data_IF_997259759872
#
_entry.id   IF_997259759872
#
_cell.length_a   1.000
_cell.length_b   1.000
_cell.length_c   1.000
_cell.angle_alpha   90.00
_cell.angle_beta   90.00
_cell.angle_gamma   90.00
#
_symmetry.space_group_name_H-M   'P 1'
#
loop_
_entity.id
_entity.type
_entity.pdbx_description
1 polymer ?
2 polymer ?
3 non-polymer ?
4 non-polymer ?
5 non-polymer ?
6 non-polymer ?
7 water ?
#
# COMPACT_ATOMS: atom_id res chain seq x y z
N UNK A 1 7.80 -9.50 8.05
CA UNK A 1 6.49 -10.15 8.25
C UNK A 1 6.65 -11.37 9.16
N UNK A 2 5.90 -11.39 10.27
CA UNK A 2 5.90 -12.46 11.26
C UNK A 2 4.63 -13.30 11.07
N UNK A 3 4.82 -14.61 10.96
CA UNK A 3 3.74 -15.59 10.90
C UNK A 3 2.95 -15.66 9.62
N UNK A 4 3.56 -15.23 8.51
CA UNK A 4 2.95 -15.30 7.18
C UNK A 4 3.55 -16.44 6.38
N UNK A 5 3.62 -16.28 5.06
CA UNK A 5 4.18 -17.29 4.17
C UNK A 5 4.89 -16.57 3.02
N UNK A 6 5.68 -17.30 2.22
CA UNK A 6 6.32 -16.71 1.05
C UNK A 6 5.17 -16.30 0.08
N UNK A 7 5.22 -15.07 -0.43
CA UNK A 7 4.27 -14.68 -1.46
C UNK A 7 4.77 -15.38 -2.74
N UNK A 8 4.02 -16.32 -3.37
CA UNK A 8 4.54 -16.97 -4.59
C UNK A 8 4.93 -15.95 -5.63
N UNK A 9 6.12 -16.13 -6.22
CA UNK A 9 6.69 -15.23 -7.22
C UNK A 9 5.66 -14.76 -8.28
N UNK A 10 5.46 -13.45 -8.36
CA UNK A 10 4.51 -12.84 -9.28
C UNK A 10 3.11 -12.62 -8.69
N UNK A 11 2.84 -13.14 -7.47
CA UNK A 11 1.52 -12.95 -6.86
C UNK A 11 1.40 -11.66 -6.05
N UNK A 12 2.53 -10.92 -5.90
CA UNK A 12 2.54 -9.62 -5.20
C UNK A 12 3.22 -8.64 -6.20
N UNK A 13 2.66 -8.44 -7.42
CA UNK A 13 3.45 -7.75 -8.45
C UNK A 13 3.55 -6.26 -8.31
N UNK A 14 2.83 -5.67 -7.36
CA UNK A 14 2.88 -4.23 -7.07
C UNK A 14 3.87 -3.94 -5.94
N UNK A 15 4.40 -4.98 -5.26
CA UNK A 15 5.35 -4.75 -4.16
C UNK A 15 6.61 -4.04 -4.68
N UNK A 16 7.06 -3.00 -3.96
CA UNK A 16 8.30 -2.31 -4.32
C UNK A 16 9.32 -2.58 -3.21
N UNK A 17 10.60 -2.68 -3.55
CA UNK A 17 11.69 -2.73 -2.58
C UNK A 17 12.44 -1.40 -2.72
N UNK A 18 12.58 -0.66 -1.64
CA UNK A 18 13.35 0.58 -1.67
C UNK A 18 14.74 0.30 -1.10
N UNK A 19 15.77 0.79 -1.81
CA UNK A 19 17.18 0.64 -1.42
C UNK A 19 17.86 1.99 -1.27
N UNK A 20 18.78 2.10 -0.30
CA UNK A 20 19.59 3.31 -0.14
C UNK A 20 21.05 2.81 -0.07
N UNK A 21 21.90 3.23 -1.05
CA UNK A 21 23.28 2.74 -1.16
C UNK A 21 23.29 1.19 -1.28
N UNK A 22 22.27 0.62 -1.94
CA UNK A 22 22.14 -0.82 -2.12
C UNK A 22 21.62 -1.60 -0.93
N UNK A 23 21.39 -0.93 0.20
CA UNK A 23 20.91 -1.60 1.40
C UNK A 23 19.38 -1.49 1.48
N UNK A 24 18.72 -2.55 1.98
CA UNK A 24 17.28 -2.60 2.19
C UNK A 24 16.84 -1.42 3.09
N UNK A 25 15.88 -0.62 2.60
CA UNK A 25 15.36 0.49 3.40
C UNK A 25 13.92 0.26 3.84
N UNK A 26 13.02 0.00 2.88
CA UNK A 26 11.59 -0.04 3.12
C UNK A 26 10.91 -0.73 1.94
N UNK A 27 9.62 -0.90 2.08
CA UNK A 27 8.76 -1.39 1.02
C UNK A 27 8.02 -0.22 0.42
N UNK A 28 7.21 -0.50 -0.58
CA UNK A 28 6.40 0.51 -1.26
C UNK A 28 5.36 -0.20 -2.12
N UNK A 29 4.47 0.57 -2.74
CA UNK A 29 3.44 0.01 -3.63
C UNK A 29 3.43 0.78 -4.95
N UNK A 30 3.54 0.06 -6.05
CA UNK A 30 3.46 0.67 -7.36
C UNK A 30 1.95 0.95 -7.64
N UNK A 31 1.60 2.20 -8.02
CA UNK A 31 0.16 2.50 -8.30
C UNK A 31 -0.10 2.83 -9.78
N UNK A 32 0.95 3.02 -10.57
CA UNK A 32 0.94 3.16 -12.05
C UNK A 32 2.38 2.99 -12.54
N UNK A 33 2.74 3.31 -13.79
CA UNK A 33 4.11 3.05 -14.24
C UNK A 33 5.18 4.01 -13.67
N UNK A 34 4.80 5.17 -13.10
CA UNK A 34 5.87 6.04 -12.60
C UNK A 34 5.78 6.38 -11.11
N UNK A 35 4.67 6.07 -10.45
CA UNK A 35 4.42 6.45 -9.04
C UNK A 35 4.38 5.30 -8.06
N UNK A 36 5.02 5.51 -6.90
CA UNK A 36 5.13 4.57 -5.80
C UNK A 36 4.65 5.22 -4.53
N UNK A 37 3.80 4.53 -3.79
CA UNK A 37 3.36 5.03 -2.50
C UNK A 37 4.16 4.29 -1.43
N UNK A 38 4.73 5.04 -0.48
CA UNK A 38 5.47 4.43 0.65
C UNK A 38 5.12 5.18 1.96
N UNK A 39 5.94 5.03 3.03
CA UNK A 39 5.71 5.69 4.31
C UNK A 39 6.64 6.88 4.43
N UNK A 40 6.14 8.01 4.97
CA UNK A 40 7.04 9.17 5.14
C UNK A 40 8.24 8.85 6.08
N UNK A 41 8.02 8.05 7.15
CA UNK A 41 9.10 7.76 8.13
C UNK A 41 10.28 7.00 7.54
N UNK A 42 10.08 6.35 6.37
CA UNK A 42 11.17 5.67 5.66
C UNK A 42 12.30 6.63 5.29
N UNK A 43 12.00 7.92 5.19
CA UNK A 43 12.98 8.91 4.74
C UNK A 43 13.53 9.83 5.83
N UNK A 44 13.20 9.56 7.10
CA UNK A 44 13.66 10.41 8.20
C UNK A 44 15.17 10.52 8.31
N UNK A 45 15.90 9.45 7.98
CA UNK A 45 17.36 9.40 8.16
C UNK A 45 18.15 9.48 6.87
N UNK A 46 17.51 9.81 5.74
CA UNK A 46 18.21 9.87 4.45
C UNK A 46 19.07 11.13 4.30
N UNK A 47 20.32 10.95 3.88
CA UNK A 47 21.22 12.06 3.53
C UNK A 47 21.58 11.91 2.05
N UNK A 48 21.73 10.66 1.58
CA UNK A 48 22.07 10.33 0.19
C UNK A 48 20.81 10.19 -0.69
N UNK A 49 20.05 11.30 -0.87
CA UNK A 49 18.83 11.39 -1.69
C UNK A 49 19.02 10.90 -3.12
N UNK A 50 20.24 11.00 -3.66
CA UNK A 50 20.58 10.57 -5.01
C UNK A 50 20.87 9.06 -5.14
N UNK A 51 20.97 8.35 -4.00
CA UNK A 51 21.23 6.91 -3.97
C UNK A 51 20.00 6.08 -3.59
N UNK A 52 18.78 6.64 -3.81
CA UNK A 52 17.51 5.97 -3.51
C UNK A 52 17.07 5.25 -4.76
N UNK A 53 16.85 3.93 -4.66
CA UNK A 53 16.45 3.11 -5.81
C UNK A 53 15.20 2.33 -5.44
N UNK A 54 14.27 2.19 -6.39
CA UNK A 54 13.06 1.40 -6.24
C UNK A 54 13.24 0.18 -7.16
N UNK A 55 12.97 -1.01 -6.64
CA UNK A 55 13.08 -2.23 -7.43
C UNK A 55 11.69 -2.83 -7.51
N UNK A 56 11.22 -3.09 -8.74
CA UNK A 56 9.94 -3.74 -9.06
C UNK A 56 10.23 -5.12 -9.59
N UNK A 57 9.28 -6.05 -9.46
CA UNK A 57 9.46 -7.42 -9.93
C UNK A 57 10.44 -8.23 -9.09
N UNK A 58 10.75 -7.74 -7.88
CA UNK A 58 11.65 -8.43 -6.94
C UNK A 58 10.93 -9.55 -6.22
N UNK A 59 11.68 -10.61 -5.89
CA UNK A 59 11.10 -11.73 -5.14
C UNK A 59 12.14 -12.27 -4.15
N UNK A 60 13.27 -12.78 -4.68
CA UNK A 60 14.36 -13.41 -3.93
C UNK A 60 15.58 -12.48 -3.98
N UNK A 61 16.01 -12.00 -2.81
CA UNK A 61 17.13 -11.04 -2.73
C UNK A 61 18.50 -11.63 -3.03
N UNK A 62 18.59 -12.97 -3.02
CA UNK A 62 19.87 -13.62 -3.18
C UNK A 62 20.25 -13.86 -4.64
N UNK A 63 19.27 -13.73 -5.56
CA UNK A 63 19.47 -14.06 -6.97
C UNK A 63 18.84 -13.03 -7.91
N UNK A 64 19.50 -12.76 -9.03
CA UNK A 64 18.94 -11.93 -10.10
C UNK A 64 18.31 -12.91 -11.12
N UNK A 65 16.97 -12.87 -11.30
CA UNK A 65 16.34 -13.76 -12.29
C UNK A 65 15.89 -13.06 -13.60
N UNK A 66 16.10 -11.75 -13.71
CA UNK A 66 15.75 -11.03 -14.93
C UNK A 66 14.39 -10.32 -14.91
N UNK A 67 13.54 -10.62 -13.93
CA UNK A 67 12.23 -9.95 -13.82
C UNK A 67 12.31 -8.66 -13.01
N UNK A 68 13.44 -8.44 -12.30
CA UNK A 68 13.64 -7.23 -11.48
C UNK A 68 13.81 -6.01 -12.40
N UNK A 69 13.27 -4.87 -12.01
CA UNK A 69 13.44 -3.59 -12.74
C UNK A 69 13.80 -2.55 -11.70
N UNK A 70 14.97 -1.93 -11.84
CA UNK A 70 15.46 -0.91 -10.91
C UNK A 70 15.28 0.47 -11.51
N UNK A 71 14.85 1.43 -10.69
CA UNK A 71 14.72 2.82 -11.10
C UNK A 71 15.18 3.74 -9.99
N UNK A 72 15.77 4.86 -10.37
CA UNK A 72 16.18 5.91 -9.44
C UNK A 72 14.92 6.65 -9.05
N UNK A 73 14.84 7.03 -7.78
CA UNK A 73 13.70 7.78 -7.25
C UNK A 73 14.04 9.24 -7.52
N UNK A 74 13.27 9.88 -8.41
CA UNK A 74 13.48 11.27 -8.79
C UNK A 74 12.90 12.27 -7.78
N UNK A 75 11.81 11.88 -7.11
CA UNK A 75 11.17 12.76 -6.16
C UNK A 75 10.50 12.01 -5.03
N UNK A 76 10.60 12.56 -3.80
CA UNK A 76 9.94 12.01 -2.60
C UNK A 76 9.05 13.17 -2.08
N UNK A 77 7.73 12.98 -2.15
CA UNK A 77 6.71 13.96 -1.75
C UNK A 77 6.04 13.51 -0.45
N UNK A 78 6.19 14.35 0.56
CA UNK A 78 5.70 14.13 1.92
C UNK A 78 4.71 15.25 2.31
N UNK A 79 3.61 14.91 3.03
CA UNK A 79 2.65 15.96 3.42
C UNK A 79 3.27 16.93 4.43
N UNK A 80 2.87 18.22 4.35
CA UNK A 80 3.39 19.26 5.25
C UNK A 80 3.13 18.95 6.70
N UNK A 81 2.06 18.17 6.97
CA UNK A 81 1.57 17.81 8.31
C UNK A 81 2.38 16.71 8.97
N UNK A 82 3.20 15.95 8.19
CA UNK A 82 4.04 14.89 8.74
C UNK A 82 5.20 15.53 9.52
N UNK A 83 5.47 15.03 10.73
CA UNK A 83 6.58 15.55 11.53
C UNK A 83 7.60 14.40 11.70
N UNK A 84 8.84 14.55 11.24
CA UNK A 84 9.83 13.46 11.42
C UNK A 84 9.96 12.94 12.85
N UNK A 85 10.07 11.62 12.98
CA UNK A 85 10.18 10.96 14.28
C UNK A 85 8.85 10.71 14.94
N UNK A 86 7.72 11.11 14.29
CA UNK A 86 6.38 10.88 14.84
C UNK A 86 5.57 9.96 13.90
N UNK A 87 4.35 9.63 14.27
CA UNK A 87 3.50 8.66 13.58
C UNK A 87 2.44 9.21 12.62
N UNK A 88 1.84 10.38 12.90
CA UNK A 88 0.74 10.90 12.08
C UNK A 88 1.14 11.27 10.64
N UNK A 89 0.18 11.13 9.67
CA UNK A 89 0.36 11.44 8.23
C UNK A 89 1.57 10.69 7.64
N UNK A 90 1.69 9.39 7.98
CA UNK A 90 2.85 8.61 7.56
C UNK A 90 2.72 8.09 6.11
N UNK A 91 2.91 8.98 5.12
CA UNK A 91 2.78 8.63 3.69
C UNK A 91 3.78 9.42 2.86
N UNK A 92 4.28 8.81 1.80
CA UNK A 92 5.20 9.44 0.84
C UNK A 92 4.78 9.00 -0.54
N UNK A 93 4.88 9.92 -1.51
CA UNK A 93 4.58 9.65 -2.91
C UNK A 93 5.87 9.84 -3.69
N UNK A 94 6.30 8.77 -4.32
CA UNK A 94 7.60 8.74 -5.00
C UNK A 94 7.43 8.74 -6.48
N UNK A 95 8.14 9.66 -7.19
CA UNK A 95 8.15 9.70 -8.64
C UNK A 95 9.41 8.98 -9.10
N UNK A 96 9.24 7.97 -9.99
CA UNK A 96 10.38 7.26 -10.55
C UNK A 96 10.99 8.09 -11.66
N UNK A 97 12.32 8.02 -11.82
CA UNK A 97 13.02 8.79 -12.86
C UNK A 97 12.59 8.38 -14.28
N UNK A 98 12.32 7.09 -14.49
CA UNK A 98 11.83 6.56 -15.75
C UNK A 98 10.74 5.57 -15.39
N UNK A 99 9.65 5.43 -16.21
CA UNK A 99 8.62 4.45 -15.87
C UNK A 99 9.15 3.04 -15.84
N UNK A 100 8.50 2.18 -15.04
CA UNK A 100 8.76 0.76 -15.10
C UNK A 100 7.95 0.23 -16.31
N UNK A 101 8.32 -0.95 -16.82
CA UNK A 101 7.61 -1.61 -17.91
C UNK A 101 6.67 -2.66 -17.26
N UNK A 102 5.37 -2.57 -17.52
CA UNK A 102 4.44 -3.54 -16.95
C UNK A 102 4.64 -4.90 -17.60
N UNK A 103 4.68 -5.95 -16.77
CA UNK A 103 4.93 -7.33 -17.22
C UNK A 103 4.10 -8.25 -16.32
N UNK A 104 4.17 -9.58 -16.56
CA UNK A 104 3.48 -10.51 -15.65
C UNK A 104 3.97 -10.35 -14.20
N UNK A 105 5.20 -9.84 -14.01
CA UNK A 105 5.80 -9.68 -12.67
C UNK A 105 5.80 -8.25 -12.10
N UNK A 106 5.33 -7.27 -12.88
CA UNK A 106 5.31 -5.86 -12.48
C UNK A 106 3.96 -5.28 -12.90
N UNK A 107 3.08 -5.06 -11.95
CA UNK A 107 1.71 -4.57 -12.17
C UNK A 107 1.35 -3.60 -11.06
N UNK A 108 0.71 -2.45 -11.37
CA UNK A 108 0.30 -1.54 -10.28
C UNK A 108 -0.90 -2.07 -9.47
N UNK A 109 -0.99 -1.65 -8.23
CA UNK A 109 -2.14 -1.93 -7.39
C UNK A 109 -3.10 -0.76 -7.64
N UNK A 110 -4.43 -0.99 -7.64
CA UNK A 110 -5.36 0.15 -7.88
C UNK A 110 -5.39 1.11 -6.71
N UNK A 111 -5.17 2.39 -6.98
CA UNK A 111 -5.39 3.40 -5.96
C UNK A 111 -6.87 3.70 -6.10
N UNK A 112 -7.67 3.45 -5.05
CA UNK A 112 -9.13 3.61 -5.21
C UNK A 112 -9.58 5.05 -5.05
N UNK A 113 -10.85 5.32 -5.44
CA UNK A 113 -11.48 6.60 -5.14
C UNK A 113 -11.78 6.65 -3.65
N UNK A 114 -11.81 7.86 -3.06
CA UNK A 114 -12.05 8.03 -1.63
C UNK A 114 -13.38 7.43 -1.17
N UNK A 115 -14.50 7.76 -1.87
CA UNK A 115 -15.84 7.26 -1.52
C UNK A 115 -15.91 5.74 -1.52
N UNK A 116 -15.42 5.10 -2.60
CA UNK A 116 -15.38 3.64 -2.70
C UNK A 116 -14.57 3.04 -1.53
N UNK A 117 -13.43 3.67 -1.22
CA UNK A 117 -12.56 3.18 -0.15
C UNK A 117 -13.21 3.31 1.23
N UNK A 118 -13.84 4.46 1.53
CA UNK A 118 -14.48 4.67 2.82
C UNK A 118 -15.80 3.89 2.99
N UNK A 119 -16.61 3.85 1.93
CA UNK A 119 -17.94 3.22 1.98
C UNK A 119 -17.91 1.71 1.85
N UNK A 120 -16.94 1.17 1.11
CA UNK A 120 -16.91 -0.25 0.80
C UNK A 120 -15.63 -0.95 1.25
N UNK A 121 -14.45 -0.51 0.78
CA UNK A 121 -13.19 -1.21 1.12
C UNK A 121 -12.90 -1.25 2.60
N UNK A 122 -13.26 -0.17 3.33
CA UNK A 122 -13.03 -0.08 4.77
C UNK A 122 -13.75 -1.19 5.58
N UNK A 123 -14.75 -1.87 4.97
CA UNK A 123 -15.55 -2.95 5.60
C UNK A 123 -15.17 -4.34 5.14
N UNK A 124 -14.15 -4.46 4.26
CA UNK A 124 -13.65 -5.77 3.87
C UNK A 124 -12.74 -6.14 5.07
N UNK A 125 -13.06 -7.22 5.78
CA UNK A 125 -12.36 -7.56 7.02
C UNK A 125 -10.87 -7.86 6.83
N UNK A 126 -10.54 -8.80 5.94
CA UNK A 126 -9.14 -9.22 5.74
C UNK A 126 -8.46 -8.55 4.57
N UNK A 127 -7.18 -8.26 4.73
CA UNK A 127 -6.35 -7.68 3.67
C UNK A 127 -4.94 -8.23 3.80
N UNK A 128 -4.15 -8.15 2.72
CA UNK A 128 -2.79 -8.70 2.73
C UNK A 128 -1.76 -7.63 2.99
N UNK A 129 -0.74 -7.95 3.78
CA UNK A 129 0.39 -7.04 4.07
C UNK A 129 1.64 -7.83 3.66
N UNK A 130 2.62 -7.15 3.05
CA UNK A 130 3.77 -7.88 2.52
C UNK A 130 5.08 -7.12 2.64
N UNK A 131 6.20 -7.84 2.58
CA UNK A 131 7.51 -7.20 2.65
C UNK A 131 8.63 -8.16 2.93
N UNK A 132 9.87 -7.65 2.90
CA UNK A 132 11.06 -8.43 3.21
C UNK A 132 11.58 -8.08 4.62
N UNK A 133 10.68 -7.72 5.52
CA UNK A 133 11.02 -7.36 6.89
C UNK A 133 11.34 -8.56 7.75
N UNK A 134 11.52 -8.32 9.06
CA UNK A 134 11.86 -9.32 10.08
C UNK A 134 10.86 -10.47 10.08
N UNK A 135 11.39 -11.70 10.11
CA UNK A 135 10.60 -12.92 10.23
C UNK A 135 10.22 -13.16 11.69
N UNK A 136 10.94 -12.50 12.61
CA UNK A 136 10.73 -12.60 14.07
C UNK A 136 11.12 -11.29 14.68
N UNK A 137 10.56 -10.97 15.84
CA UNK A 137 11.01 -9.81 16.62
C UNK A 137 12.46 -10.10 17.01
N UNK A 138 13.34 -9.10 16.82
CA UNK A 138 14.78 -9.21 17.13
C UNK A 138 15.45 -10.34 16.30
N UNK A 139 14.86 -10.63 15.12
CA UNK A 139 15.32 -11.67 14.20
C UNK A 139 15.75 -11.17 12.83
N UNK A 140 16.24 -12.09 12.01
CA UNK A 140 16.71 -11.81 10.65
C UNK A 140 15.50 -11.37 9.73
N UNK A 141 15.81 -10.59 8.66
CA UNK A 141 14.83 -10.17 7.65
C UNK A 141 14.76 -11.30 6.62
N UNK A 142 13.68 -11.32 5.82
CA UNK A 142 13.44 -12.35 4.83
C UNK A 142 14.19 -12.16 3.52
N UNK A 143 14.62 -13.29 2.92
CA UNK A 143 15.28 -13.31 1.61
C UNK A 143 14.21 -13.39 0.51
N UNK A 144 13.05 -13.99 0.81
CA UNK A 144 11.94 -14.06 -0.14
C UNK A 144 10.80 -13.19 0.33
N UNK A 145 10.08 -12.59 -0.62
CA UNK A 145 8.95 -11.74 -0.26
C UNK A 145 7.91 -12.54 0.53
N UNK A 146 7.50 -12.01 1.70
CA UNK A 146 6.51 -12.63 2.58
C UNK A 146 5.18 -11.88 2.52
N UNK A 147 4.07 -12.59 2.75
CA UNK A 147 2.72 -12.03 2.73
C UNK A 147 1.95 -12.60 3.91
N UNK A 148 1.06 -11.78 4.46
CA UNK A 148 0.24 -12.12 5.62
C UNK A 148 -1.16 -11.55 5.48
N UNK A 149 -2.18 -12.36 5.82
CA UNK A 149 -3.58 -11.93 5.82
C UNK A 149 -3.91 -11.41 7.22
N UNK A 150 -4.37 -10.14 7.32
CA UNK A 150 -4.69 -9.50 8.60
C UNK A 150 -6.10 -8.93 8.65
N UNK A 151 -6.82 -9.06 9.78
CA UNK A 151 -8.17 -8.43 9.87
C UNK A 151 -8.08 -6.98 10.38
N UNK A 152 -8.93 -6.10 9.84
CA UNK A 152 -8.97 -4.68 10.19
C UNK A 152 -9.92 -4.48 11.36
N UNK A 153 -9.59 -3.53 12.23
CA UNK A 153 -10.42 -3.20 13.39
C UNK A 153 -10.91 -1.77 13.32
N UNK A 154 -12.09 -1.52 13.92
CA UNK A 154 -12.61 -0.15 14.05
C UNK A 154 -11.71 0.43 15.15
N UNK A 155 -11.34 1.72 15.06
CA UNK A 155 -10.42 2.30 16.04
C UNK A 155 -10.90 2.17 17.52
N UNK A 156 -12.22 2.31 17.80
CA UNK A 156 -12.77 2.14 19.16
C UNK A 156 -12.38 0.75 19.69
N UNK A 157 -12.57 -0.31 18.85
CA UNK A 157 -12.21 -1.69 19.14
C UNK A 157 -10.71 -1.90 19.30
N UNK A 158 -9.88 -1.19 18.49
CA UNK A 158 -8.43 -1.32 18.65
C UNK A 158 -8.00 -0.75 19.98
N UNK A 159 -8.58 0.42 20.36
CA UNK A 159 -8.27 1.08 21.63
C UNK A 159 -8.69 0.24 22.84
N UNK A 160 -9.84 -0.48 22.74
CA UNK A 160 -10.31 -1.33 23.83
C UNK A 160 -9.54 -2.67 23.92
N UNK A 161 -9.20 -3.29 22.76
CA UNK A 161 -8.48 -4.57 22.71
C UNK A 161 -6.98 -4.49 22.98
N UNK A 162 -6.40 -3.28 23.05
CA UNK A 162 -4.96 -3.12 23.24
C UNK A 162 -4.52 -3.04 24.71
N UNK A 163 -3.31 -3.55 25.00
CA UNK A 163 -2.64 -3.55 26.31
C UNK A 163 -1.72 -2.31 26.44
N UNK A 164 -0.35 -2.49 26.47
CA UNK A 164 0.68 -1.44 26.57
C UNK A 164 2.11 -2.01 26.61
N UNK A 167 3.03 5.69 27.39
CA UNK A 167 3.71 6.62 26.48
C UNK A 167 3.46 6.29 24.99
N UNK A 168 2.49 5.40 24.71
CA UNK A 168 2.14 4.96 23.35
C UNK A 168 1.36 6.01 22.55
N UNK A 169 1.68 6.23 21.24
CA UNK A 169 0.93 7.22 20.45
C UNK A 169 -0.55 6.86 20.25
N UNK A 170 -1.38 7.88 19.96
CA UNK A 170 -2.81 7.79 19.72
C UNK A 170 -3.04 7.20 18.32
N UNK A 171 -4.23 6.64 18.08
CA UNK A 171 -4.58 6.15 16.74
C UNK A 171 -5.50 7.23 16.18
N UNK A 172 -4.99 8.01 15.22
CA UNK A 172 -5.71 9.15 14.64
C UNK A 172 -6.65 8.71 13.52
N UNK A 173 -7.39 9.66 12.97
CA UNK A 173 -8.29 9.41 11.84
C UNK A 173 -7.49 9.10 10.55
N UNK A 174 -6.15 9.30 10.58
CA UNK A 174 -5.24 9.05 9.44
C UNK A 174 -4.56 7.67 9.56
N UNK A 175 -5.07 6.84 10.47
CA UNK A 175 -4.54 5.50 10.75
C UNK A 175 -5.67 4.51 10.95
N UNK A 176 -5.32 3.22 10.93
CA UNK A 176 -6.21 2.14 11.35
C UNK A 176 -5.35 0.97 11.85
N UNK A 177 -5.92 0.18 12.78
CA UNK A 177 -5.26 -1.01 13.30
C UNK A 177 -5.66 -2.20 12.46
N UNK A 178 -4.76 -3.17 12.33
CA UNK A 178 -5.02 -4.43 11.69
C UNK A 178 -4.02 -5.46 12.22
N UNK A 179 -4.47 -6.71 12.31
CA UNK A 179 -3.63 -7.80 12.78
C UNK A 179 -4.20 -8.55 13.97
N UNK A 180 -3.29 -9.01 14.86
CA UNK A 180 -3.62 -9.85 16.00
C UNK A 180 -2.94 -9.37 17.27
N UNK A 181 -3.59 -9.59 18.42
CA UNK A 181 -3.09 -9.19 19.73
C UNK A 181 -2.37 -10.35 20.43
N UNK A 182 -2.38 -11.55 19.85
CA UNK A 182 -1.79 -12.73 20.50
C UNK A 182 -0.27 -12.94 20.20
N UNK A 183 0.36 -11.97 19.53
CA UNK A 183 1.78 -12.01 19.19
C UNK A 183 2.26 -13.01 18.16
N UNK A 184 1.34 -13.59 17.39
CA UNK A 184 1.69 -14.60 16.38
C UNK A 184 1.94 -14.06 14.97
N UNK A 185 1.20 -12.99 14.58
CA UNK A 185 1.18 -12.48 13.21
C UNK A 185 1.21 -10.95 13.14
N UNK A 186 2.15 -10.39 12.36
CA UNK A 186 2.25 -8.92 12.21
C UNK A 186 3.16 -8.56 11.07
N UNK A 187 3.12 -7.27 10.65
CA UNK A 187 4.12 -6.73 9.76
C UNK A 187 5.13 -6.11 10.78
N UNK A 188 6.40 -5.93 10.36
CA UNK A 188 7.50 -5.42 11.20
C UNK A 188 8.09 -4.13 10.61
N UNK A 189 9.04 -3.51 11.34
CA UNK A 189 9.71 -2.28 10.88
C UNK A 189 10.34 -2.38 9.48
N UNK A 190 10.89 -3.54 9.10
CA UNK A 190 11.51 -3.74 7.79
C UNK A 190 10.49 -3.79 6.67
N UNK A 191 9.19 -3.93 7.02
CA UNK A 191 8.06 -3.95 6.06
C UNK A 191 7.50 -2.54 5.86
N UNK A 192 7.93 -1.55 6.69
CA UNK A 192 7.48 -0.14 6.62
C UNK A 192 7.38 0.33 5.18
N UNK A 193 6.26 0.97 4.86
CA UNK A 193 6.04 1.53 3.52
C UNK A 193 5.33 0.58 2.58
N UNK A 194 5.36 -0.72 2.90
CA UNK A 194 4.72 -1.74 2.06
C UNK A 194 3.20 -1.67 2.04
N UNK A 195 2.58 -2.39 1.08
CA UNK A 195 1.12 -2.37 0.95
C UNK A 195 0.31 -3.14 1.98
N UNK A 196 -0.89 -2.61 2.22
CA UNK A 196 -1.99 -3.27 2.91
C UNK A 196 -3.01 -3.24 1.74
N UNK A 197 -3.16 -4.38 1.06
CA UNK A 197 -3.97 -4.52 -0.16
C UNK A 197 -5.29 -5.26 0.11
N UNK A 198 -6.40 -4.68 -0.39
CA UNK A 198 -7.75 -5.21 -0.17
C UNK A 198 -8.41 -5.74 -1.44
N UNK A 199 -8.92 -6.98 -1.39
CA UNK A 199 -9.59 -7.61 -2.52
C UNK A 199 -11.10 -7.30 -2.48
N UNK A 200 -11.64 -6.85 -3.63
CA UNK A 200 -13.08 -6.56 -3.76
C UNK A 200 -13.52 -6.83 -5.18
N UNK A 201 -14.48 -7.76 -5.33
CA UNK A 201 -15.08 -8.15 -6.62
C UNK A 201 -14.01 -8.38 -7.72
N UNK A 202 -13.01 -9.20 -7.36
CA UNK A 202 -11.97 -9.67 -8.27
C UNK A 202 -10.79 -8.75 -8.54
N UNK A 203 -10.69 -7.64 -7.80
CA UNK A 203 -9.61 -6.66 -8.00
C UNK A 203 -9.04 -6.22 -6.66
N UNK A 204 -7.71 -5.94 -6.65
CA UNK A 204 -7.01 -5.53 -5.44
C UNK A 204 -6.79 -4.02 -5.42
N UNK A 205 -6.96 -3.42 -4.24
CA UNK A 205 -6.82 -1.98 -4.03
C UNK A 205 -5.91 -1.65 -2.86
N UNK A 206 -5.30 -0.46 -2.92
CA UNK A 206 -4.44 0.04 -1.84
C UNK A 206 -5.28 0.71 -0.76
N UNK A 207 -5.31 0.11 0.45
CA UNK A 207 -6.05 0.69 1.58
C UNK A 207 -5.17 1.17 2.74
N UNK A 208 -3.96 0.63 2.82
CA UNK A 208 -3.09 1.00 3.93
C UNK A 208 -1.63 0.93 3.58
N UNK A 209 -0.78 1.49 4.47
CA UNK A 209 0.68 1.46 4.34
C UNK A 209 1.22 0.96 5.68
N UNK A 210 2.16 0.00 5.66
CA UNK A 210 2.84 -0.49 6.89
C UNK A 210 3.50 0.73 7.55
N UNK A 211 3.03 1.10 8.73
CA UNK A 211 3.44 2.35 9.33
C UNK A 211 4.18 2.21 10.68
N UNK A 212 3.50 1.74 11.75
CA UNK A 212 4.13 1.63 13.08
C UNK A 212 3.47 0.61 14.00
N UNK A 213 4.02 0.47 15.20
CA UNK A 213 3.55 -0.44 16.23
C UNK A 213 4.58 -0.59 17.34
N UNK A 214 4.45 -1.64 18.18
CA UNK A 214 5.39 -1.95 19.29
C UNK A 214 6.19 -3.24 18.95
N UNK A 215 7.55 -3.19 19.08
CA UNK A 215 8.47 -4.29 18.72
C UNK A 215 8.00 -4.82 17.38
N UNK A 216 7.66 -6.12 17.32
CA UNK A 216 6.99 -6.83 16.22
C UNK A 216 6.25 -8.02 16.75
N UNK A 217 4.96 -8.13 16.39
CA UNK A 217 4.08 -9.22 16.83
C UNK A 217 4.11 -9.32 18.40
N UNK A 218 4.03 -8.15 19.06
CA UNK A 218 4.05 -7.97 20.52
C UNK A 218 2.64 -8.22 21.04
N UNK A 219 2.51 -9.14 22.03
CA UNK A 219 1.22 -9.48 22.67
C UNK A 219 0.55 -8.21 23.20
N UNK A 220 -0.75 -8.08 22.93
CA UNK A 220 -1.56 -6.93 23.32
C UNK A 220 -1.49 -5.76 22.35
N UNK A 221 -0.75 -5.91 21.22
CA UNK A 221 -0.57 -4.83 20.24
C UNK A 221 -0.88 -5.23 18.83
N UNK A 222 -1.59 -4.34 18.12
CA UNK A 222 -1.92 -4.57 16.71
C UNK A 222 -0.93 -3.76 15.86
N UNK A 223 -0.84 -4.08 14.57
CA UNK A 223 -0.06 -3.25 13.65
C UNK A 223 -0.89 -2.00 13.32
N UNK A 224 -0.23 -0.86 13.13
CA UNK A 224 -0.89 0.40 12.78
C UNK A 224 -0.51 0.79 11.34
N UNK A 225 -1.54 1.14 10.54
CA UNK A 225 -1.40 1.40 9.11
C UNK A 225 -1.91 2.78 8.75
N UNK A 226 -1.24 3.45 7.79
CA UNK A 226 -1.70 4.76 7.31
C UNK A 226 -3.01 4.53 6.57
N UNK A 227 -4.03 5.29 6.91
CA UNK A 227 -5.36 5.21 6.28
C UNK A 227 -5.30 5.95 4.93
N UNK A 228 -4.93 5.22 3.87
CA UNK A 228 -4.73 5.76 2.53
C UNK A 228 -5.95 6.56 1.99
N UNK A 229 -7.19 6.16 2.33
CA UNK A 229 -8.42 6.86 1.88
C UNK A 229 -8.41 8.37 2.16
N UNK A 230 -7.72 8.81 3.23
CA UNK A 230 -7.62 10.22 3.60
C UNK A 230 -6.75 11.02 2.65
N UNK A 231 -5.93 10.32 1.84
CA UNK A 231 -4.93 10.95 0.98
C UNK A 231 -5.19 10.87 -0.50
N UNK A 232 -6.32 10.25 -0.92
CA UNK A 232 -6.60 10.07 -2.36
C UNK A 232 -6.48 11.36 -3.17
N UNK A 233 -7.20 12.41 -2.73
CA UNK A 233 -7.21 13.71 -3.40
C UNK A 233 -5.83 14.32 -3.42
N UNK A 234 -5.11 14.24 -2.27
CA UNK A 234 -3.76 14.79 -2.13
C UNK A 234 -2.82 14.10 -3.16
N UNK A 235 -2.90 12.76 -3.28
CA UNK A 235 -2.09 11.97 -4.23
C UNK A 235 -2.40 12.30 -5.69
N UNK A 236 -3.70 12.33 -6.06
CA UNK A 236 -4.15 12.61 -7.44
C UNK A 236 -3.66 13.94 -7.97
N UNK A 237 -3.77 14.98 -7.14
CA UNK A 237 -3.32 16.33 -7.47
C UNK A 237 -1.82 16.34 -7.72
N UNK A 238 -1.05 15.67 -6.85
CA UNK A 238 0.40 15.63 -7.03
C UNK A 238 0.78 14.84 -8.25
N UNK A 239 0.06 13.73 -8.53
CA UNK A 239 0.41 12.96 -9.75
C UNK A 239 0.17 13.75 -11.03
N UNK A 240 -0.65 14.79 -10.96
CA UNK A 240 -0.92 15.66 -12.11
C UNK A 240 0.06 16.84 -12.17
N UNK A 241 0.96 16.97 -11.19
CA UNK A 241 1.88 18.10 -11.13
C UNK A 241 3.19 17.85 -11.87
N UNK A 242 3.85 18.94 -12.27
CA UNK A 242 5.16 18.90 -12.91
C UNK A 242 6.26 18.64 -11.90
N UNK A 243 7.26 17.81 -12.26
CA UNK A 243 8.39 17.59 -11.35
C UNK A 243 9.06 18.92 -10.97
N UNK A 244 9.66 18.98 -9.76
CA UNK A 244 10.35 20.16 -9.26
C UNK A 244 11.82 19.82 -8.96
N UNK A 245 12.77 20.78 -9.12
CA UNK A 245 14.19 20.45 -8.81
C UNK A 245 14.34 20.02 -7.34
N UNK A 246 15.25 19.10 -7.08
CA UNK A 246 15.48 18.57 -5.74
C UNK A 246 14.62 17.36 -5.44
N UNK A 247 15.18 16.33 -4.81
CA UNK A 247 14.45 15.09 -4.54
C UNK A 247 13.29 15.28 -3.54
N UNK A 248 13.59 15.73 -2.33
CA UNK A 248 12.54 15.89 -1.35
C UNK A 248 11.64 17.11 -1.59
N UNK A 249 10.31 16.90 -1.58
CA UNK A 249 9.30 17.95 -1.68
C UNK A 249 8.27 17.81 -0.54
N UNK A 250 8.06 18.89 0.23
CA UNK A 250 7.00 18.87 1.22
C UNK A 250 5.82 19.58 0.55
N UNK A 251 4.65 18.92 0.47
CA UNK A 251 3.47 19.48 -0.18
C UNK A 251 2.39 19.70 0.84
N UNK A 252 1.65 20.83 0.75
CA UNK A 252 0.59 21.08 1.74
C UNK A 252 -0.46 19.99 1.81
N UNK A 253 -0.86 19.68 3.01
CA UNK A 253 -1.93 18.74 3.30
C UNK A 253 -2.91 19.51 4.19
N UNK A 254 -4.24 19.53 3.88
CA UNK A 254 -4.95 18.84 2.79
C UNK A 254 -4.56 19.28 1.36
N UNK B 1 -27.81 5.35 -2.67
CA UNK B 1 -27.71 4.04 -3.35
C UNK B 1 -26.28 3.49 -3.23
N UNK B 2 -25.25 4.34 -3.45
CA UNK B 2 -23.83 3.95 -3.40
C UNK B 2 -23.37 3.47 -2.03
N UNK B 3 -23.96 3.99 -0.96
CA UNK B 3 -23.63 3.61 0.42
C UNK B 3 -23.96 2.12 0.70
N UNK B 4 -25.03 1.61 0.06
CA UNK B 4 -25.53 0.24 0.22
C UNK B 4 -25.02 -0.70 -0.87
N UNK B 5 -24.24 -1.72 -0.45
CA UNK B 5 -23.62 -2.74 -1.30
C UNK B 5 -22.94 -2.14 -2.55
N UNK B 6 -22.30 -0.96 -2.35
CA UNK B 6 -21.56 -0.21 -3.38
C UNK B 6 -22.47 0.17 -4.59
N UNK B 7 -23.78 0.30 -4.33
CA UNK B 7 -24.78 0.59 -5.34
C UNK B 7 -24.88 -0.47 -6.41
N UNK B 8 -24.35 -1.68 -6.14
CA UNK B 8 -24.29 -2.78 -7.10
C UNK B 8 -23.10 -2.69 -8.05
N UNK B 9 -22.32 -1.59 -7.97
CA UNK B 9 -21.15 -1.39 -8.84
C UNK B 9 -20.01 -2.35 -8.54
N UNK B 10 -19.28 -2.77 -9.58
CA UNK B 10 -18.08 -3.61 -9.38
C UNK B 10 -16.95 -2.75 -8.80
N UNK B 11 -16.82 -1.50 -9.27
CA UNK B 11 -15.78 -0.61 -8.81
C UNK B 11 -16.35 0.68 -8.19
N UNK B 12 -16.35 1.80 -8.93
CA UNK B 12 -16.77 3.10 -8.40
C UNK B 12 -18.24 3.37 -8.60
N UNK B 13 -18.82 4.17 -7.69
CA UNK B 13 -20.23 4.51 -7.67
C UNK B 13 -20.41 6.00 -7.44
N UNK B 14 -21.25 6.64 -8.28
CA UNK B 14 -21.62 8.05 -8.14
C UNK B 14 -23.15 8.15 -8.04
N UNK B 15 -23.62 8.89 -7.01
CA UNK B 15 -25.04 9.17 -6.79
C UNK B 15 -25.43 10.39 -7.59
N UNK B 16 -26.61 10.35 -8.23
CA UNK B 16 -27.10 11.47 -9.01
C UNK B 16 -28.44 12.00 -8.50
N UNK B 17 -28.81 13.24 -8.91
CA UNK B 17 -30.03 13.97 -8.52
C UNK B 17 -31.27 13.09 -8.71
N UNK B 18 -31.64 12.42 -7.63
CA UNK B 18 -32.77 11.48 -7.59
C UNK B 18 -32.33 10.08 -7.23
N UNK B 19 -33.11 9.07 -7.68
CA UNK B 19 -32.82 7.64 -7.45
C UNK B 19 -31.87 7.07 -8.54
N UNK B 20 -31.11 7.98 -9.21
CA UNK B 20 -30.12 7.66 -10.25
C UNK B 20 -28.74 7.32 -9.66
N UNK B 21 -28.06 6.36 -10.29
CA UNK B 21 -26.74 5.89 -9.89
C UNK B 21 -25.92 5.61 -11.16
N UNK B 22 -24.63 6.00 -11.16
CA UNK B 22 -23.73 5.69 -12.26
C UNK B 22 -22.51 4.95 -11.70
N UNK B 23 -22.22 3.76 -12.24
CA UNK B 23 -21.01 3.02 -11.88
C UNK B 23 -19.92 3.49 -12.79
N UNK B 24 -18.66 3.47 -12.31
CA UNK B 24 -17.53 3.86 -13.11
C UNK B 24 -16.38 2.92 -12.85
N UNK B 25 -15.32 3.02 -13.65
CA UNK B 25 -14.19 2.11 -13.49
C UNK B 25 -12.91 2.90 -13.39
N UNK B 26 -11.87 2.26 -12.84
CA UNK B 26 -10.51 2.81 -12.80
C UNK B 26 -10.01 2.84 -14.26
N UNK B 27 -9.00 3.67 -14.56
CA UNK B 27 -8.35 3.70 -15.87
C UNK B 27 -7.88 2.28 -16.22
N UNK B 28 -7.90 1.92 -17.53
CA UNK B 28 -7.49 0.59 -17.94
C UNK B 28 -8.65 -0.42 -17.88
N UNK B 29 -9.88 0.09 -17.63
CA UNK B 29 -11.13 -0.68 -17.58
C UNK B 29 -12.26 0.11 -18.28
N UNK B 30 -13.26 -0.60 -18.80
CA UNK B 30 -14.44 0.04 -19.37
C UNK B 30 -15.68 -0.65 -18.75
N UNK B 31 -16.78 0.09 -18.63
CA UNK B 31 -18.01 -0.38 -18.03
C UNK B 31 -18.80 -1.18 -19.05
N UNK B 32 -19.32 -2.32 -18.64
CA UNK B 32 -20.13 -3.14 -19.55
C UNK B 32 -21.54 -2.57 -19.66
N UNK B 33 -22.33 -3.03 -20.65
CA UNK B 33 -23.73 -2.58 -20.87
C UNK B 33 -24.66 -2.87 -19.69
N UNK B 34 -24.26 -3.78 -18.76
CA UNK B 34 -25.05 -4.01 -17.54
C UNK B 34 -25.00 -2.77 -16.61
N UNK B 35 -24.08 -1.84 -16.93
CA UNK B 35 -23.88 -0.62 -16.18
C UNK B 35 -23.22 -0.81 -14.84
N UNK B 36 -22.75 -2.03 -14.54
CA UNK B 36 -22.12 -2.29 -13.23
C UNK B 36 -20.72 -2.94 -13.32
N UNK B 37 -20.51 -3.79 -14.34
CA UNK B 37 -19.27 -4.56 -14.48
C UNK B 37 -18.16 -3.78 -15.17
N UNK B 38 -16.90 -4.05 -14.75
CA UNK B 38 -15.71 -3.44 -15.33
C UNK B 38 -14.89 -4.51 -15.98
N UNK B 39 -14.54 -4.30 -17.24
CA UNK B 39 -13.71 -5.23 -17.99
C UNK B 39 -12.36 -4.58 -18.36
N UNK B 40 -11.22 -5.28 -18.25
CA UNK B 40 -9.92 -4.63 -18.65
C UNK B 40 -9.88 -4.20 -20.12
N UNK B 41 -9.23 -3.07 -20.38
CA UNK B 41 -9.04 -2.59 -21.76
C UNK B 41 -7.56 -2.65 -22.14
N UNK B 42 -6.71 -2.97 -21.15
CA UNK B 42 -5.25 -3.02 -21.29
C UNK B 42 -4.72 -4.38 -20.92
N UNK B 43 -3.47 -4.67 -21.32
CA UNK B 43 -2.83 -5.95 -21.04
C UNK B 43 -2.60 -6.17 -19.53
N UNK B 44 -2.17 -5.11 -18.80
CA UNK B 44 -1.86 -5.19 -17.36
C UNK B 44 -2.69 -4.20 -16.56
N UNK B 45 -4.02 -4.47 -16.40
CA UNK B 45 -4.86 -3.58 -15.59
C UNK B 45 -4.43 -3.63 -14.13
N UNK B 46 -4.62 -2.52 -13.42
CA UNK B 46 -4.29 -2.49 -11.99
C UNK B 46 -5.06 -3.53 -11.19
N UNK B 47 -4.45 -4.01 -10.11
CA UNK B 47 -5.06 -4.89 -9.11
C UNK B 47 -5.42 -6.28 -9.58
N UNK B 48 -4.86 -6.71 -10.72
CA UNK B 48 -5.08 -8.07 -11.27
C UNK B 48 -3.72 -8.75 -11.37
N UNK B 49 -3.68 -10.03 -10.99
CA UNK B 49 -2.45 -10.82 -10.92
C UNK B 49 -2.32 -11.71 -12.15
N UNK B 50 -1.49 -11.30 -13.14
CA UNK B 50 -1.37 -12.05 -14.39
C UNK B 50 -1.18 -13.56 -14.30
N UNK B 51 -0.31 -14.05 -13.39
CA UNK B 51 -0.07 -15.52 -13.30
C UNK B 51 -1.33 -16.24 -12.80
N UNK B 52 -2.18 -15.56 -12.02
CA UNK B 52 -3.43 -16.13 -11.55
C UNK B 52 -4.52 -15.99 -12.61
N UNK B 53 -4.55 -14.84 -13.33
CA UNK B 53 -5.52 -14.59 -14.40
C UNK B 53 -5.36 -15.58 -15.56
N UNK B 54 -4.11 -15.85 -15.96
CA UNK B 54 -3.75 -16.75 -17.07
C UNK B 54 -3.95 -18.24 -16.74
N UNK B 55 -4.16 -18.58 -15.46
CA UNK B 55 -4.41 -19.94 -14.98
C UNK B 55 -5.83 -20.40 -15.37
X LIG C 1 6.02 -1.95 13.77
X LIG C 1 6.15 -0.63 11.31
X LIG C 1 7.11 -0.36 12.29
X LIG C 1 7.06 -1.01 13.50
X LIG C 1 4.03 -3.19 13.08
X LIG C 1 5.14 -1.50 11.54
X LIG C 1 11.45 4.74 12.87
X LIG C 1 12.33 4.05 12.04
X LIG C 1 13.03 4.79 11.07
X LIG C 1 4.99 -3.59 15.18
X LIG C 1 5.95 -2.64 15.01
X LIG C 1 11.25 6.11 12.74
X LIG C 1 13.08 3.72 8.49
X LIG C 1 7.53 2.71 16.09
X LIG C 1 8.15 1.81 15.25
X LIG C 1 8.38 2.14 13.92
X LIG C 1 8.00 3.40 13.46
X LIG C 1 7.38 4.32 14.31
X LIG C 1 7.13 3.94 15.62
X LIG C 1 9.02 1.13 12.98
X LIG C 1 8.09 0.60 12.00
X LIG C 1 10.25 1.69 12.29
X LIG C 1 4.04 -3.88 14.27
X LIG C 1 5.04 -2.20 12.77
X LIG C 1 3.04 -3.49 12.22
X LIG C 1 10.15 1.95 11.10
X LIG C 1 12.84 6.16 10.94
X LIG C 1 11.94 6.81 11.76
X LIG C 1 10.38 6.92 13.49
X LIG C 1 12.50 2.54 12.21
X LIG C 1 11.40 1.91 12.96
X LIG C 1 11.65 1.62 14.37
X LIG C 1 14.15 4.09 9.89
X LIG C 1 15.05 5.12 9.48
X LIG C 1 14.68 2.86 10.40
X LIG C 1 12.53 2.36 8.31
X LIG C 1 13.57 2.87 7.39
X LIG C 1 7.05 5.71 13.83
X LIG C 1 9.67 6.58 14.60
X LIG C 1 8.60 7.41 14.66
X LIG C 1 9.93 5.70 15.39
X LIG C 1 7.31 6.77 14.90
X LIG C 1 6.20 -0.12 10.35
X LIG C 1 7.78 -0.88 14.31
X LIG C 1 4.41 -1.65 10.75
X LIG C 1 10.92 4.19 13.65
X LIG C 1 4.93 -4.19 16.09
X LIG C 1 6.62 -2.33 15.80
X LIG C 1 12.45 4.56 8.21
X LIG C 1 7.35 2.45 17.14
X LIG C 1 8.48 0.85 15.65
X LIG C 1 8.18 3.66 12.41
X LIG C 1 6.54 4.57 16.29
X LIG C 1 9.36 0.28 13.58
X LIG C 1 8.15 0.95 11.05
X LIG C 1 2.89 -3.03 11.33
X LIG C 1 2.41 -4.27 12.43
X LIG C 1 13.37 6.75 10.19
X LIG C 1 11.82 7.89 11.63
X LIG C 1 10.29 7.87 13.17
X LIG C 1 13.45 2.38 12.70
X LIG C 1 12.61 1.98 11.28
X LIG C 1 12.67 1.83 14.69
X LIG C 1 11.46 0.58 14.59
X LIG C 1 11.01 2.22 15.02
X LIG C 1 12.75 1.56 9.00
X LIG C 1 11.51 2.24 7.96
X LIG C 1 14.58 2.47 7.42
X LIG C 1 13.36 3.16 6.37
X LIG C 1 7.60 5.93 12.92
X LIG C 1 5.99 5.74 13.54
X LIG C 1 6.65 7.62 14.75
X LIG C 1 7.17 6.49 15.94
X LIG D 1 15.94 -11.28 -7.24
X LIG E 1 16.12 5.14 -13.77
X LIG E 1 15.84 4.17 -14.81
X LIG E 1 16.84 6.22 -14.38
X LIG E 1 14.95 5.61 -13.17
X LIG E 1 17.02 4.53 -12.84
X LIG F 1 22.13 7.97 3.86
X LIG F 1 23.01 9.07 3.52
X LIG F 1 20.97 7.99 2.98
X LIG F 1 21.73 8.13 5.26
X LIG F 1 22.90 6.75 3.72
X LIG G 1 -1.42 -0.62 19.34
X LIG G 1 -0.57 -0.68 18.16
X LIG G 1 -2.32 0.52 19.23
X LIG G 1 -2.21 -1.85 19.49
X LIG G 1 -0.55 -0.38 20.50
X LIG H 1 -3.93 6.34 -10.79
X LIG H 1 -4.95 7.32 -10.43
X LIG H 1 -2.99 6.93 -11.74
X LIG H 1 -4.59 5.22 -11.45
X LIG H 1 -3.23 5.90 -9.59
X LIG I 1 12.02 14.47 5.42
X LIG I 1 10.76 14.32 6.07
X LIG I 1 13.15 14.18 6.37
X LIG I 1 14.36 13.93 5.66
X LIG I 1 13.36 15.31 7.35
X LIG I 1 13.95 14.80 8.54
X LIG J 1 -0.94 -12.22 -2.94
X LIG J 1 -1.14 -10.88 -3.39
X LIG J 1 -1.80 -13.19 -3.71
X LIG J 1 -1.41 -14.53 -3.39
X LIG J 1 -3.28 -13.02 -3.42
X LIG J 1 -4.07 -13.71 -4.38
X LIG K 1 18.29 4.49 6.97
X LIG K 1 17.88 4.01 8.24
X LIG K 1 19.64 5.17 7.07
X LIG K 1 20.54 4.36 7.85
X LIG K 1 20.19 5.32 5.67
X LIG K 1 21.60 5.46 5.70
#
# INVERSE_FOLDING_TARGET
IVGGKVCPKGECPWQVLLLVNGAQLCGGTLINTIWVVSAAHCFDKIKNWRNLIAVLGEHDLSEHDGDEQSRRVAQVIIPSTYVPGTTNHDIALLRLHQPVVLTDHVVPLCLPERTFSERTLAFVRFSLVSGWGQLLDRGATALELMVLNVPRLMTQDCLQQSRKVGDSPNITEYMFCAGYSDGSKDSCKGDSGGPHATHYRGTWYLTGIVSWGQGCATVGHFGVYTRVSQYIEWLQKLMRSEPRPGVLLRAPFP
ICVNENGGCEQYCSDHTGTKRSCRCHEGYSLLADGVSCTPTVEYPCGKIPILEKR
7KQ C13 C18 C17 C16 C15 C19 C22 C23 C24 C11 C12 C27 C33 C1 C2 C3 C4 C5 C6 C7 N8 C9 N10 C14 N20 O21 C25 C26 N28 C29 N30 C31 S32 O34 O35 C36 C37 C38 C39 O40 O41 C42 H52 H51 H53 H56 H49 H50 H65 H43 H44 H45 H46 H47 H48 H54 H55 H57 H58 H59 H60 H61 H63 H64 H62 H67 H66 H69 H68 H70 H71 H73 H72
CA CA
SO4 S O1 O2 O3 O4
SO4 S O1 O2 O3 O4
SO4 S O1 O2 O3 O4
SO4 S O1 O2 O3 O4
GOL C1 O1 C2 O2 C3 O3
GOL C1 O1 C2 O2 C3 O3
GOL C1 O1 C2 O2 C3 O3
#
